data_IF_726626460354
#
_entry.id   IF_726626460354
#
_cell.length_a   1.000
_cell.length_b   1.000
_cell.length_c   1.000
_cell.angle_alpha   90.00
_cell.angle_beta   90.00
_cell.angle_gamma   90.00
#
_symmetry.space_group_name_H-M   'P 1'
#
loop_
_entity.id
_entity.type
_entity.pdbx_description
1 polymer ?
#
# COMPACT_ATOMS: atom_id res chain seq x y z
N UNK A 1 71.78 25.10 7.11
CA UNK A 1 70.51 24.60 7.41
C UNK A 1 69.50 24.85 6.06
N UNK A 2 69.86 24.06 4.79
CA UNK A 2 69.12 25.03 3.33
C UNK A 2 67.87 24.77 3.40
N UNK A 3 67.40 26.26 3.00
CA UNK A 3 65.87 26.73 2.95
C UNK A 3 64.85 26.25 2.16
N UNK A 4 65.80 25.38 1.19
CA UNK A 4 64.84 24.87 0.31
C UNK A 4 64.10 23.12 0.88
N UNK A 5 63.82 23.49 2.11
CA UNK A 5 64.17 21.79 3.06
C UNK A 5 63.10 22.35 4.02
N UNK A 6 62.77 23.48 4.60
CA UNK A 6 62.37 23.84 5.36
C UNK A 6 60.77 24.49 4.22
N UNK A 7 60.90 24.80 3.58
CA UNK A 7 59.80 25.35 2.36
C UNK A 7 59.03 23.89 1.85
N UNK A 8 59.80 22.86 1.31
CA UNK A 8 59.15 21.76 1.12
C UNK A 8 58.47 20.76 2.08
N UNK A 9 58.79 21.36 3.64
CA UNK A 9 58.20 20.84 4.84
C UNK A 9 57.05 21.53 4.94
N UNK A 10 56.75 22.30 5.03
CA UNK A 10 55.79 23.66 5.07
C UNK A 10 54.40 23.55 4.03
N UNK A 11 55.07 23.30 2.49
CA UNK A 11 54.14 22.79 1.37
C UNK A 11 53.09 21.92 1.69
N UNK A 12 53.97 20.59 2.27
CA UNK A 12 53.58 19.04 2.38
C UNK A 12 52.73 19.47 3.77
N UNK A 13 52.77 20.08 4.84
CA UNK A 13 52.14 20.26 6.10
C UNK A 13 50.39 21.06 5.29
N UNK A 14 51.07 21.98 4.56
CA UNK A 14 49.58 22.88 4.83
C UNK A 14 48.56 22.03 3.39
N UNK A 15 48.93 20.91 2.51
CA UNK A 15 48.29 20.08 1.52
C UNK A 15 47.71 19.06 2.26
N UNK A 16 48.09 18.65 3.31
CA UNK A 16 47.88 17.64 4.83
C UNK A 16 46.32 18.24 5.02
N UNK A 17 46.64 19.47 5.47
CA UNK A 17 45.58 20.33 6.09
C UNK A 17 44.70 20.71 5.39
N UNK A 18 45.14 20.95 3.98
CA UNK A 18 43.98 21.41 3.13
C UNK A 18 43.10 20.01 2.75
N UNK A 19 43.60 19.12 2.72
CA UNK A 19 42.67 17.85 2.30
C UNK A 19 41.45 17.48 3.59
N UNK A 20 42.03 17.88 4.59
CA UNK A 20 41.44 17.37 6.20
C UNK A 20 40.17 18.43 6.17
N UNK A 21 40.59 19.68 5.61
CA UNK A 21 39.72 20.96 5.88
C UNK A 21 38.69 20.23 4.47
N UNK A 22 38.71 20.10 3.36
CA UNK A 22 38.07 19.80 2.78
C UNK A 22 37.16 18.50 2.63
N UNK A 23 37.62 17.26 3.38
CA UNK A 23 37.43 16.49 4.06
C UNK A 23 35.99 16.21 5.05
N UNK A 24 36.17 17.74 6.07
CA UNK A 24 34.85 18.00 6.80
C UNK A 24 33.78 18.65 6.43
N UNK A 25 34.42 19.50 5.30
CA UNK A 25 32.84 20.20 4.60
C UNK A 25 32.06 18.81 3.86
N UNK A 26 32.75 17.96 3.07
CA UNK A 26 31.60 17.06 2.49
C UNK A 26 30.98 16.32 3.77
N UNK A 27 31.84 15.76 4.67
CA UNK A 27 30.97 15.10 5.76
C UNK A 27 29.97 15.55 6.21
N UNK A 28 30.13 16.98 6.32
CA UNK A 28 28.55 18.17 7.24
C UNK A 28 27.89 18.30 5.96
N UNK A 29 28.07 18.62 4.88
CA UNK A 29 26.79 18.59 3.76
C UNK A 29 26.06 17.57 3.41
N UNK A 30 26.60 16.01 3.76
CA UNK A 30 25.66 15.27 4.11
C UNK A 30 24.51 15.00 5.26
N UNK A 31 24.32 15.75 6.10
CA UNK A 31 23.57 16.27 7.82
C UNK A 31 22.64 16.90 7.03
N UNK A 32 22.48 17.58 6.16
CA UNK A 32 21.50 18.83 5.63
C UNK A 32 20.54 18.49 4.82
N UNK A 33 20.80 17.24 4.16
CA UNK A 33 19.66 16.72 2.93
C UNK A 33 18.78 15.81 3.27
N UNK A 34 18.34 16.91 4.04
CA UNK A 34 16.44 16.06 4.36
C UNK A 34 16.41 14.68 5.39
N UNK A 35 15.30 14.96 5.84
CA UNK A 35 14.84 13.59 6.99
C UNK A 35 14.43 13.17 5.98
N UNK A 36 15.33 11.74 5.55
CA UNK A 36 15.21 10.98 4.47
C UNK A 36 14.46 9.83 5.92
N UNK A 37 13.13 10.18 5.69
CA UNK A 37 12.13 8.79 6.30
C UNK A 37 12.75 8.17 5.27
N UNK A 38 13.74 6.82 5.55
CA UNK A 38 13.94 5.49 4.65
C UNK A 38 12.68 5.22 5.44
N UNK A 39 11.45 5.41 4.73
CA UNK A 39 10.43 3.31 5.21
C UNK A 39 11.02 2.77 4.31
N UNK A 40 11.51 2.16 5.80
CA UNK A 40 12.47 0.50 5.46
C UNK A 40 10.45 -0.23 5.24
N UNK A 41 10.63 -0.65 4.11
CA UNK A 41 9.29 -1.58 3.70
C UNK A 41 8.87 -2.62 4.81
N UNK A 42 8.19 -1.93 6.04
CA UNK A 42 7.49 -2.36 7.16
C UNK A 42 6.91 -4.07 6.61
N UNK A 43 6.97 -5.28 6.81
CA UNK A 43 6.59 -5.88 6.73
C UNK A 43 5.28 -6.12 7.89
N UNK A 44 3.90 -6.73 7.42
CA UNK A 44 2.90 -7.08 8.09
C UNK A 44 2.84 -7.71 8.71
N UNK A 45 2.40 -7.77 10.43
CA UNK A 45 2.22 -8.54 10.96
C UNK A 45 1.47 -9.76 11.06
N UNK A 46 1.68 -10.63 10.94
CA UNK A 46 1.14 -11.88 10.44
C UNK A 46 1.28 -13.16 11.53
N UNK A 47 0.28 -13.63 12.04
CA UNK A 47 0.68 -14.80 13.47
C UNK A 47 -0.04 -15.86 12.91
N UNK A 48 0.37 -16.91 13.16
CA UNK A 48 -0.67 -18.31 12.86
C UNK A 48 -1.74 -18.68 14.38
N UNK A 49 -2.70 -18.86 13.62
CA UNK A 49 -3.69 -19.68 15.18
C UNK A 49 -2.62 -20.60 15.74
N UNK A 50 -3.13 -20.74 17.20
CA UNK A 50 -2.06 -21.25 18.21
C UNK A 50 -3.70 -22.02 19.12
N UNK A 51 -3.67 -23.33 18.58
CA UNK A 51 -3.99 -24.18 19.71
C UNK A 51 -3.80 -24.73 21.24
N UNK A 52 -4.52 -24.78 22.32
CA UNK A 52 -6.39 -24.82 21.96
C UNK A 52 -6.73 -23.49 21.96
N UNK A 53 -7.76 -23.00 20.80
CA UNK A 53 -8.65 -21.92 20.58
C UNK A 53 -10.04 -22.16 20.33
N UNK A 54 -10.67 -23.47 20.76
CA UNK A 54 -11.31 -23.85 21.04
C UNK A 54 -13.27 -23.72 21.28
N UNK A 55 -12.43 -22.48 22.62
CA UNK A 55 -13.48 -22.29 23.30
C UNK A 55 -13.49 -20.47 23.79
N UNK A 56 -14.43 -19.91 23.81
CA UNK A 56 -14.52 -18.68 24.22
C UNK A 56 -13.38 -18.07 24.98
N UNK A 57 -13.23 -19.22 26.09
CA UNK A 57 -12.82 -18.88 27.44
C UNK A 57 -10.95 -18.88 26.94
N UNK A 58 -11.00 -19.68 26.07
CA UNK A 58 -9.48 -20.15 25.38
C UNK A 58 -9.01 -18.97 23.60
N UNK A 59 -9.99 -18.43 23.82
CA UNK A 59 -9.89 -17.17 22.65
C UNK A 59 -8.24 -16.80 22.38
N UNK A 60 -7.85 -17.13 21.49
CA UNK A 60 -6.53 -16.69 20.99
C UNK A 60 -6.55 -14.85 21.15
N UNK A 61 -5.38 -14.68 21.60
CA UNK A 61 -5.69 -12.69 21.80
C UNK A 61 -4.91 -12.57 20.13
N UNK A 62 -5.58 -11.39 19.83
CA UNK A 62 -4.78 -10.96 18.48
C UNK A 62 -5.16 -9.38 18.52
N UNK A 63 -4.08 -8.44 17.86
CA UNK A 63 -3.80 -7.12 17.40
C UNK A 63 -4.94 -6.67 16.90
N UNK A 64 -5.59 -5.41 17.14
CA UNK A 64 -6.36 -4.74 16.13
C UNK A 64 -5.91 -4.27 14.59
N UNK A 65 -6.02 -4.34 13.64
CA UNK A 65 -5.91 -4.04 12.66
C UNK A 65 -5.58 -2.68 12.35
N UNK A 66 -4.81 -1.56 11.91
CA UNK A 66 -4.69 -0.16 12.06
C UNK A 66 -3.73 0.12 10.86
N UNK A 67 -4.13 -0.63 9.74
CA UNK A 67 -3.69 -0.33 8.18
C UNK A 67 -4.34 1.85 7.93
N UNK A 68 -3.14 2.48 7.63
CA UNK A 68 -3.52 3.66 7.25
C UNK A 68 -3.42 3.45 5.60
N UNK A 69 -3.79 3.74 4.76
CA UNK A 69 -4.14 3.77 3.04
C UNK A 69 -2.72 4.42 2.56
N UNK A 70 -2.45 6.10 3.17
CA UNK A 70 -1.40 6.56 2.74
C UNK A 70 -0.07 6.36 2.85
N UNK A 71 0.12 5.60 4.54
CA UNK A 71 1.36 4.72 4.94
C UNK A 71 1.33 3.32 3.64
N UNK A 72 0.30 2.51 3.36
CA UNK A 72 0.52 1.39 2.80
C UNK A 72 0.56 1.58 1.43
N UNK A 73 0.79 2.81 1.01
CA UNK A 73 0.93 3.58 -0.79
C UNK A 73 2.27 3.82 -0.60
N UNK A 74 3.38 4.02 0.40
CA UNK A 74 4.85 4.08 0.75
C UNK A 74 5.03 2.50 0.64
N UNK A 75 4.34 1.74 1.16
CA UNK A 75 4.73 -0.03 0.82
C UNK A 75 5.13 0.05 2.54
N UNK A 76 4.76 0.58 3.40
CA UNK A 76 4.82 0.56 5.21
C UNK A 76 2.95 -0.73 5.33
N UNK A 77 3.32 -1.71 5.78
CA UNK A 77 2.23 -2.47 6.14
C UNK A 77 2.79 -2.65 7.63
N UNK A 78 3.40 -2.17 8.27
CA UNK A 78 3.50 -1.76 9.70
C UNK A 78 1.74 -2.09 10.61
N UNK A 79 0.79 -1.22 10.03
CA UNK A 79 -0.28 -1.03 10.14
C UNK A 79 -0.80 -2.82 10.28
N UNK A 80 -0.80 -2.95 9.62
CA UNK A 80 -1.52 -4.40 9.49
C UNK A 80 -1.52 -5.62 10.42
N UNK A 81 -2.46 -6.00 10.74
CA UNK A 81 -2.31 -7.13 11.65
C UNK A 81 -3.50 -8.38 11.42
N UNK A 82 -3.08 -9.54 10.85
CA UNK A 82 -3.58 -10.89 10.71
C UNK A 82 -3.17 -11.90 10.96
N UNK A 83 -3.90 -12.24 11.29
CA UNK A 83 -3.86 -14.05 11.35
C UNK A 83 -4.52 -15.25 10.40
N UNK A 84 -3.50 -16.19 10.48
CA UNK A 84 -3.19 -17.50 9.50
C UNK A 84 -3.87 -18.43 10.34
N UNK A 85 -5.09 -19.00 9.67
CA UNK A 85 -5.55 -20.23 10.68
C UNK A 85 -6.36 -21.19 9.59
N UNK A 86 -6.78 -22.10 10.54
CA UNK A 86 -7.11 -23.56 10.08
C UNK A 86 -8.15 -24.02 10.26
N UNK A 87 -9.39 -24.54 9.98
CA UNK A 87 -10.48 -24.93 10.68
C UNK A 87 -11.10 -26.05 9.80
N UNK A 88 -11.99 -26.47 10.32
CA UNK A 88 -12.89 -27.55 9.53
C UNK A 88 -14.20 -27.84 10.62
N UNK A 89 -14.69 -29.04 10.15
CA UNK A 89 -16.05 -29.23 11.26
C UNK A 89 -15.62 -29.57 12.27
N UNK A 90 -14.90 -29.94 12.81
CA UNK A 90 -14.36 -30.01 14.25
C UNK A 90 -13.87 -29.73 14.94
N UNK A 91 -13.35 -28.42 14.59
CA UNK A 91 -12.15 -27.28 14.61
C UNK A 91 -12.72 -25.63 15.23
N UNK A 92 -13.32 -25.73 16.16
CA UNK A 92 -13.64 -24.06 16.32
C UNK A 92 -12.58 -23.27 16.71
N UNK A 93 -12.92 -22.02 15.99
CA UNK A 93 -11.21 -20.97 15.99
C UNK A 93 -12.13 -20.08 17.38
N UNK A 94 -11.62 -19.96 18.22
CA UNK A 94 -12.02 -18.37 19.20
C UNK A 94 -11.09 -17.26 19.27
N UNK A 95 -11.21 -16.00 18.79
CA UNK A 95 -10.29 -15.46 18.94
C UNK A 95 -10.73 -13.93 19.78
N UNK A 96 -9.52 -12.92 20.25
CA UNK A 96 -10.40 -12.30 21.21
C UNK A 96 -9.59 -11.25 20.81
N UNK A 97 -9.89 -9.39 20.43
CA UNK A 97 -8.98 -8.55 19.79
C UNK A 97 -10.09 -7.05 21.47
N UNK A 98 -8.63 -6.59 21.43
CA UNK A 98 -9.39 -4.98 21.96
C UNK A 98 -9.47 -4.17 20.91
N UNK A 99 -10.62 -3.00 20.81
CA UNK A 99 -10.82 -2.32 19.81
C UNK A 99 -10.92 -1.02 20.95
N UNK A 100 -10.75 0.09 19.89
CA UNK A 100 -10.83 1.37 19.90
C UNK A 100 -12.69 1.41 19.36
N UNK A 101 -13.30 2.54 20.33
CA UNK A 101 -14.48 2.52 19.74
C UNK A 101 -14.12 3.62 18.73
N UNK A 102 -15.46 3.50 17.35
CA UNK A 102 -15.78 3.66 16.05
C UNK A 102 -16.03 2.93 15.14
N UNK A 103 -16.02 3.31 13.87
CA UNK A 103 -16.18 2.22 13.09
C UNK A 103 -15.44 1.32 12.78
N UNK A 104 -15.86 -0.11 12.99
CA UNK A 104 -14.38 -0.81 13.00
C UNK A 104 -14.94 -2.02 11.48
N UNK A 105 -13.82 -3.22 11.20
CA UNK A 105 -13.90 -3.39 10.30
C UNK A 105 -13.88 -5.13 10.65
N UNK A 106 -14.92 -6.03 10.17
CA UNK A 106 -14.23 -7.83 10.49
C UNK A 106 -13.83 -7.89 9.32
N UNK A 107 -12.64 -8.43 8.33
CA UNK A 107 -12.31 -8.84 7.51
C UNK A 107 -11.77 -10.39 7.41
N UNK A 108 -12.44 -11.12 6.92
CA UNK A 108 -12.04 -12.68 6.35
C UNK A 108 -11.99 -12.74 5.48
N UNK A 109 -10.72 -13.76 5.13
CA UNK A 109 -10.69 -14.17 3.62
C UNK A 109 -10.69 -16.10 3.89
N UNK A 110 -11.83 -16.77 2.84
CA UNK A 110 -11.21 -17.98 2.85
C UNK A 110 -10.32 -18.06 1.87
N UNK A 111 -9.44 -19.07 1.58
CA UNK A 111 -8.06 -19.27 0.53
C UNK A 111 -8.26 -20.78 -0.07
N UNK A 112 -9.03 -21.62 0.76
CA UNK A 112 -9.45 -23.21 0.04
C UNK A 112 -10.30 -23.06 -0.83
N UNK A 113 -10.47 -23.29 -1.99
CA UNK A 113 -11.17 -23.75 -3.33
C UNK A 113 -12.47 -24.72 -2.88
N UNK A 114 -13.33 -24.59 -3.39
CA UNK A 114 -14.54 -25.44 -2.84
C UNK A 114 -15.12 -25.60 -1.25
N UNK A 115 -14.44 -24.90 -0.49
CA UNK A 115 -14.21 -24.89 0.87
C UNK A 115 -15.48 -23.27 1.95
N UNK A 116 -15.59 -23.19 3.04
CA UNK A 116 -16.42 -22.60 3.72
C UNK A 116 -16.62 -22.34 5.08
N UNK A 117 -16.54 -21.11 5.60
CA UNK A 117 -16.38 -21.36 6.98
C UNK A 117 -17.14 -20.25 7.33
N UNK A 118 -18.28 -20.24 8.56
CA UNK A 118 -19.05 -19.33 9.60
C UNK A 118 -18.38 -18.70 10.30
N UNK A 119 -19.24 -17.67 10.17
CA UNK A 119 -18.19 -16.65 10.89
C UNK A 119 -19.35 -15.74 11.55
N UNK A 120 -18.79 -15.58 13.39
CA UNK A 120 -19.36 -14.79 13.99
C UNK A 120 -18.91 -13.68 14.77
N UNK A 121 -19.21 -12.08 15.10
CA UNK A 121 -18.68 -10.88 15.91
C UNK A 121 -19.52 -11.07 17.02
N UNK A 122 -18.95 -11.49 18.40
CA UNK A 122 -19.50 -10.83 19.65
C UNK A 122 -19.06 -9.99 20.36
N UNK A 123 -19.83 -9.01 21.68
CA UNK A 123 -18.68 -8.26 22.28
C UNK A 123 -18.68 -9.09 23.70
N UNK A 124 -18.32 -8.28 24.33
CA UNK A 124 -18.06 -9.35 26.10
C UNK A 124 -19.06 -9.70 26.59
N UNK A 125 -19.65 -9.06 26.48
CA UNK A 125 -21.43 -9.63 27.43
C UNK A 125 -21.84 -10.54 26.44
N UNK A 126 -21.47 -11.31 25.31
CA UNK A 126 -22.01 -12.43 24.66
C UNK A 126 -23.37 -11.81 23.70
N UNK A 127 -23.45 -10.29 23.47
CA UNK A 127 -24.22 -9.83 22.17
C UNK A 127 -23.53 -9.80 20.80
N UNK A 128 -24.07 -10.60 20.05
CA UNK A 128 -24.01 -10.66 18.58
C UNK A 128 -23.73 -9.15 18.26
N UNK A 129 -22.78 -9.23 17.52
CA UNK A 129 -22.67 -7.78 16.63
C UNK A 129 -22.43 -7.73 15.16
N UNK A 130 -21.70 -9.05 14.76
CA UNK A 130 -22.26 -9.56 13.41
C UNK A 130 -22.67 -11.05 13.34
N UNK A 131 -24.08 -10.85 13.10
CA UNK A 131 -24.18 -12.22 12.70
C UNK A 131 -23.85 -13.42 12.03
N UNK A 132 -24.42 -14.53 11.97
CA UNK A 132 -23.02 -15.14 11.04
C UNK A 132 -23.52 -15.41 9.72
N UNK A 133 -22.91 -15.22 9.21
CA UNK A 133 -22.53 -15.90 7.75
C UNK A 133 -21.22 -16.75 7.39
N UNK A 134 -21.29 -17.46 5.89
CA UNK A 134 -20.73 -17.95 5.25
C UNK A 134 -19.63 -16.79 4.19
N UNK A 135 -18.20 -17.09 4.33
CA UNK A 135 -16.95 -17.05 3.16
C UNK A 135 -16.97 -18.50 2.51
N UNK A 136 -16.75 -18.11 0.92
CA UNK A 136 -16.88 -19.61 0.62
C UNK A 136 -15.92 -19.35 -0.36
N UNK A 137 -15.50 -19.53 -1.39
CA UNK A 137 -14.83 -19.87 -2.85
C UNK A 137 -14.03 -18.99 -3.16
N UNK A 138 -12.71 -18.89 -2.08
CA UNK A 138 -11.11 -17.91 -2.27
C UNK A 138 -11.67 -16.53 -2.22
N UNK A 139 -13.58 -15.99 -1.38
CA UNK A 139 -13.88 -14.86 -1.03
C UNK A 139 -13.10 -14.19 -0.25
N UNK A 140 -13.30 -13.10 -0.02
CA UNK A 140 -12.61 -12.24 1.65
C UNK A 140 -13.66 -11.16 1.66
N UNK A 141 -14.78 -11.54 2.63
CA UNK A 141 -16.13 -11.28 3.30
C UNK A 141 -15.30 -9.91 4.38
N UNK A 142 -16.01 -8.41 3.94
CA UNK A 142 -16.05 -7.32 4.90
C UNK A 142 -17.11 -7.05 5.56
N UNK A 143 -17.23 -6.91 7.05
CA UNK A 143 -18.50 -6.76 7.88
C UNK A 143 -18.30 -5.26 8.31
N UNK A 144 -18.74 -4.16 8.54
CA UNK A 144 -18.47 -3.12 8.99
C UNK A 144 -19.29 -3.27 10.46
N UNK A 145 -18.85 -2.70 11.30
CA UNK A 145 -19.96 -2.25 12.35
C UNK A 145 -19.17 -1.34 13.38
N UNK A 146 -20.03 -0.65 14.42
CA UNK A 146 -19.28 0.06 15.30
C UNK A 146 -19.09 -0.41 16.33
N UNK A 147 -18.41 0.10 17.21
CA UNK A 147 -17.83 -0.26 18.20
C UNK A 147 -17.92 0.30 19.15
N UNK A 148 -18.26 0.14 20.61
CA UNK A 148 -18.08 0.73 21.64
C UNK A 148 -16.78 0.88 22.44
N UNK A 149 -15.57 0.57 21.82
CA UNK A 149 -14.39 0.40 22.65
C UNK A 149 -14.35 -1.45 23.49
N UNK A 150 -12.91 -1.73 23.81
CA UNK A 150 -13.00 -3.35 24.93
C UNK A 150 -12.83 -4.34 24.16
N UNK A 151 -13.54 -5.42 24.68
CA UNK A 151 -12.99 -6.64 24.27
C UNK A 151 -14.16 -7.19 23.24
N UNK A 152 -13.52 -7.46 21.72
CA UNK A 152 -14.80 -8.47 20.85
C UNK A 152 -14.07 -9.77 20.95
N UNK A 153 -14.79 -10.60 20.56
CA UNK A 153 -14.77 -12.15 20.32
C UNK A 153 -14.82 -12.31 18.68
N UNK A 154 -14.62 -12.61 17.86
CA UNK A 154 -14.46 -13.67 16.88
C UNK A 154 -14.17 -14.66 16.88
N UNK A 155 -15.39 -15.84 16.26
CA UNK A 155 -15.90 -17.60 16.03
C UNK A 155 -15.74 -17.49 14.80
N UNK A 156 -14.92 -18.26 14.34
CA UNK A 156 -15.00 -18.94 12.72
C UNK A 156 -14.64 -20.79 13.15
N UNK A 157 -15.46 -21.07 12.13
CA UNK A 157 -16.00 -22.63 12.17
C UNK A 157 -15.58 -22.98 10.40
N UNK A 158 -15.10 -24.17 10.09
CA UNK A 158 -15.19 -24.90 8.75
C UNK A 158 -16.78 -25.08 8.69
N UNK A 159 -17.09 -25.45 7.72
CA UNK A 159 -18.53 -25.86 7.34
C UNK A 159 -18.11 -27.54 6.52
N UNK A 160 -17.00 -27.88 7.16
CA UNK A 160 -16.77 -29.39 6.26
C UNK A 160 -15.81 -30.07 7.00
N UNK A 161 -15.63 -31.46 6.77
CA UNK A 161 -14.26 -32.03 7.44
C UNK A 161 -12.76 -32.11 6.80
N UNK A 162 -12.71 -31.20 5.72
CA UNK A 162 -11.77 -30.78 4.99
C UNK A 162 -11.36 -29.56 5.10
N UNK A 163 -9.99 -29.56 6.05
CA UNK A 163 -9.23 -28.03 6.64
C UNK A 163 -9.22 -27.15 5.10
N UNK A 164 -9.78 -26.41 6.06
CA UNK A 164 -10.49 -24.70 5.29
C UNK A 164 -9.14 -23.56 5.83
N UNK A 165 -8.07 -22.96 4.93
CA UNK A 165 -7.25 -22.23 5.62
C UNK A 165 -8.25 -20.78 5.19
N UNK A 166 -8.43 -19.99 6.29
CA UNK A 166 -8.87 -18.45 6.23
C UNK A 166 -7.32 -17.22 6.65
N UNK A 167 -7.76 -16.34 6.45
CA UNK A 167 -7.12 -14.90 6.99
C UNK A 167 -7.87 -14.13 7.68
N UNK A 168 -8.14 -13.92 8.84
CA UNK A 168 -8.48 -13.21 10.10
C UNK A 168 -7.99 -11.58 10.22
N UNK A 169 -8.38 -10.76 9.93
CA UNK A 169 -8.60 -8.91 10.66
C UNK A 169 -9.35 -8.44 10.87
N UNK A 170 -9.19 -7.94 12.35
CA UNK A 170 -10.39 -7.11 13.22
C UNK A 170 -9.57 -5.80 13.53
N UNK A 171 -10.56 -4.40 13.03
CA UNK A 171 -10.25 -3.04 13.35
C UNK A 171 -10.12 -2.23 11.87
N UNK A 172 -9.06 -1.36 11.83
CA UNK A 172 -9.23 -0.57 10.52
C UNK A 172 -9.61 -1.32 9.34
N UNK A 173 -10.09 -0.73 7.80
CA UNK A 173 -9.92 -1.40 6.84
C UNK A 173 -8.85 -2.21 6.46
N UNK A 174 -8.69 -3.63 5.73
CA UNK A 174 -7.50 -4.08 5.19
C UNK A 174 -6.75 -3.20 4.42
N UNK A 175 -6.04 -3.03 3.47
CA UNK A 175 -5.78 -1.98 2.39
C UNK A 175 -5.29 -2.68 1.24
N UNK A 176 -5.65 -2.86 -0.08
CA UNK A 176 -5.40 -3.85 -1.23
C UNK A 176 -4.57 -2.82 -2.09
N UNK A 177 -3.27 -3.44 -2.82
CA UNK A 177 -2.88 -2.44 -3.62
C UNK A 177 -3.22 -3.20 -4.94
N UNK A 178 -3.21 -2.34 -5.72
CA UNK A 178 -3.83 -2.81 -7.59
C UNK A 178 -3.08 -2.06 -8.73
N UNK A 179 -2.76 -2.39 -9.63
CA UNK A 179 -2.09 -1.75 -10.45
C UNK A 179 -3.56 -1.41 -11.43
N UNK A 180 -3.59 0.02 -12.44
CA UNK A 180 -4.47 0.38 -13.12
C UNK A 180 -3.20 0.79 -14.71
N UNK A 181 -3.32 -0.06 -15.87
CA UNK A 181 -3.33 1.09 -16.60
C UNK A 181 -4.11 1.73 -17.51
N UNK A 182 -3.26 2.51 -18.29
CA UNK A 182 -4.01 4.25 -19.40
C UNK A 182 -3.44 4.00 -20.57
N UNK A 183 -4.19 3.07 -21.26
CA UNK A 183 -3.66 3.26 -22.76
C UNK A 183 -4.37 4.73 -23.36
N UNK A 184 -3.86 5.39 -24.21
CA UNK A 184 -3.84 6.15 -25.13
C UNK A 184 -4.35 6.15 -26.48
N UNK A 185 -5.20 6.69 -27.20
CA UNK A 185 -5.08 6.71 -28.23
C UNK A 185 -4.14 7.59 -29.09
N UNK A 186 -3.38 6.25 -30.30
CA UNK A 186 -2.15 6.82 -31.00
C UNK A 186 -2.43 8.39 -31.53
N UNK A 187 -0.83 8.82 -31.59
CA UNK A 187 -0.95 10.30 -31.66
C UNK A 187 0.33 10.25 -32.22
N UNK A 188 0.67 10.72 -33.80
CA UNK A 188 2.05 10.61 -34.54
C UNK A 188 2.47 12.07 -34.27
N UNK A 189 3.97 12.43 -33.68
CA UNK A 189 4.20 13.55 -33.21
C UNK A 189 5.49 13.47 -33.33
N UNK A 190 6.55 14.84 -33.19
CA UNK A 190 7.85 15.12 -32.65
C UNK A 190 8.00 16.02 -32.19
N UNK A 191 6.74 16.53 -31.74
CA UNK A 191 6.59 17.32 -30.76
C UNK A 191 6.40 16.85 -29.43
N UNK A 192 5.70 18.23 -28.63
CA UNK A 192 5.14 17.90 -27.33
C UNK A 192 4.09 16.96 -27.27
N UNK A 193 3.70 16.22 -26.56
CA UNK A 193 1.92 15.68 -26.62
C UNK A 193 1.92 15.86 -25.20
N UNK A 194 0.44 16.11 -25.14
CA UNK A 194 -0.72 16.55 -24.37
C UNK A 194 -1.29 15.69 -24.18
N UNK A 195 -1.74 14.75 -22.83
CA UNK A 195 -3.27 14.02 -22.75
C UNK A 195 -3.62 14.43 -21.37
N UNK A 196 -4.97 14.63 -21.14
CA UNK A 196 -6.07 14.94 -20.55
C UNK A 196 -7.08 13.66 -20.01
N UNK A 197 -7.36 13.14 -19.03
CA UNK A 197 -8.52 12.12 -18.87
C UNK A 197 -9.30 12.12 -17.52
N UNK A 198 -10.22 12.23 -17.27
CA UNK A 198 -10.82 12.23 -16.00
C UNK A 198 -11.21 10.44 -15.43
N UNK A 199 -11.06 10.13 -14.03
CA UNK A 199 -11.41 8.63 -13.64
C UNK A 199 -12.10 9.03 -12.30
N UNK A 200 -12.50 10.43 -12.26
CA UNK A 200 -14.00 10.26 -11.04
C UNK A 200 -14.56 9.77 -11.09
N UNK A 201 -15.49 9.53 -12.43
CA UNK A 201 -16.17 8.69 -12.36
C UNK A 201 -16.22 7.12 -12.96
N UNK A 202 -15.04 7.06 -12.97
CA UNK A 202 -15.15 4.98 -13.04
C UNK A 202 -15.18 4.50 -11.62
N UNK A 203 -16.85 3.75 -12.06
CA UNK A 203 -17.34 2.77 -11.02
C UNK A 203 -16.47 1.83 -11.07
N UNK A 204 -15.44 1.03 -11.65
CA UNK A 204 -14.88 -0.20 -11.75
C UNK A 204 -13.58 -0.04 -10.95
N UNK A 205 -13.40 0.96 -10.18
CA UNK A 205 -12.56 1.40 -9.58
C UNK A 205 -12.87 2.45 -7.92
N UNK A 206 -12.15 1.35 -6.64
CA UNK A 206 -12.74 1.85 -5.75
C UNK A 206 -12.49 3.10 -5.41
N UNK A 207 -13.36 3.52 -4.30
CA UNK A 207 -13.30 4.82 -3.45
C UNK A 207 -12.17 4.78 -3.02
N UNK A 208 -11.98 5.62 -2.10
CA UNK A 208 -10.58 6.06 -1.24
C UNK A 208 -9.83 5.53 -1.87
N UNK A 209 -9.05 5.36 -3.43
CA UNK A 209 -8.25 4.75 -4.11
C UNK A 209 -6.94 5.98 -3.94
N UNK A 210 -5.70 5.83 -3.14
CA UNK A 210 -4.68 6.43 -3.08
C UNK A 210 -3.35 6.04 -3.85
N UNK A 211 -3.12 7.07 -5.14
CA UNK A 211 -1.48 6.55 -5.93
C UNK A 211 -0.48 6.40 -4.81
N UNK A 212 -0.06 5.28 -5.32
CA UNK A 212 1.64 5.04 -4.63
C UNK A 212 2.26 5.18 -5.86
N UNK A 213 2.29 5.55 -6.94
CA UNK A 213 3.23 5.47 -7.80
C UNK A 213 3.02 5.47 -9.14
N UNK A 214 3.15 6.03 -10.70
CA UNK A 214 2.98 6.35 -11.64
C UNK A 214 4.15 6.01 -12.66
N UNK A 215 3.82 4.65 -13.34
CA UNK A 215 4.97 4.91 -14.41
C UNK A 215 4.22 5.06 -15.97
N UNK A 216 5.50 5.92 -16.46
CA UNK A 216 5.24 5.99 -17.63
C UNK A 216 6.00 4.99 -18.71
N UNK A 217 5.27 4.02 -19.10
CA UNK A 217 5.95 2.66 -19.89
C UNK A 217 6.59 3.76 -20.84
N UNK A 218 7.52 2.30 -21.45
CA UNK A 218 8.47 2.45 -22.44
C UNK A 218 9.18 4.17 -22.34
N UNK A 219 9.64 4.00 -20.93
CA UNK A 219 10.17 5.60 -21.03
C UNK A 219 11.24 6.14 -21.55
N UNK A 220 12.20 5.33 -22.21
CA UNK A 220 13.43 5.59 -23.07
C UNK A 220 13.09 5.92 -24.23
N UNK A 221 11.82 6.18 -25.02
CA UNK A 221 11.93 6.73 -26.26
C UNK A 221 11.14 8.88 -25.41
N UNK A 222 11.26 9.18 -24.30
CA UNK A 222 10.84 10.07 -23.58
C UNK A 222 12.01 10.69 -23.53
N UNK A 223 12.35 12.05 -23.05
CA UNK A 223 13.44 12.95 -21.95
C UNK A 223 12.73 13.31 -20.94
N UNK A 224 11.57 13.59 -20.79
CA UNK A 224 11.01 13.48 -19.35
C UNK A 224 9.39 13.38 -19.73
N UNK A 225 8.75 13.46 -18.31
CA UNK A 225 7.06 13.58 -18.39
C UNK A 225 6.98 14.27 -17.69
N UNK A 226 5.92 15.29 -17.81
CA UNK A 226 5.10 15.81 -16.65
C UNK A 226 3.63 15.12 -16.31
N UNK A 227 3.10 15.39 -14.93
CA UNK A 227 1.82 14.59 -14.58
C UNK A 227 1.36 15.43 -13.19
N UNK A 228 -0.25 16.04 -13.53
CA UNK A 228 -0.70 17.00 -12.71
C UNK A 228 -1.80 15.87 -12.20
N UNK A 229 -2.30 16.30 -11.08
CA UNK A 229 -3.44 15.99 -10.66
C UNK A 229 -4.55 16.99 -10.37
N UNK A 230 -5.70 17.17 -10.20
CA UNK A 230 -6.52 17.66 -9.46
C UNK A 230 -6.98 17.74 -8.44
N UNK A 231 -6.30 16.55 -7.49
CA UNK A 231 -6.49 15.68 -6.45
C UNK A 231 -4.84 16.85 -5.58
N UNK A 232 -4.11 17.45 -6.14
CA UNK A 232 -2.62 17.67 -5.64
C UNK A 232 -1.88 18.96 -6.42
N UNK A 233 -1.36 20.21 -5.88
CA UNK A 233 -1.34 21.12 -6.88
C UNK A 233 0.15 21.48 -7.53
N UNK A 234 0.98 20.57 -6.80
CA UNK A 234 1.79 20.48 -7.82
C UNK A 234 2.09 19.59 -9.01
N UNK A 235 3.11 19.82 -9.85
CA UNK A 235 3.50 18.96 -10.53
C UNK A 235 4.63 17.99 -10.32
N UNK A 236 4.80 16.98 -10.74
CA UNK A 236 5.37 15.66 -10.82
C UNK A 236 6.33 15.89 -12.38
N UNK A 237 7.32 15.22 -12.20
CA UNK A 237 8.26 15.35 -13.51
C UNK A 237 9.01 13.88 -12.94
N UNK A 238 9.17 13.19 -14.11
CA UNK A 238 10.58 12.18 -14.26
C UNK A 238 10.95 12.05 -15.33
N UNK A 239 12.42 11.53 -15.02
CA UNK A 239 13.15 11.68 -16.81
C UNK A 239 13.79 9.90 -16.98
N UNK A 240 13.47 9.37 -16.21
CA UNK A 240 13.09 7.85 -15.98
C UNK A 240 12.13 6.80 -16.47
N UNK A 241 11.08 8.01 -16.26
CA UNK A 241 9.64 7.12 -16.32
C UNK A 241 8.88 6.77 -15.08
N UNK A 242 9.46 6.59 -13.83
CA UNK A 242 8.81 6.31 -12.88
C UNK A 242 9.00 7.54 -11.41
N UNK A 243 7.53 8.15 -11.07
CA UNK A 243 7.23 8.89 -9.66
C UNK A 243 6.88 7.97 -9.19
N UNK A 244 7.37 8.03 -7.70
CA UNK A 244 7.32 7.43 -6.67
C UNK A 244 7.23 8.04 -5.41
N UNK A 245 6.58 7.27 -4.17
CA UNK A 245 6.13 7.66 -2.90
C UNK A 245 5.10 9.10 -2.42
N UNK A 246 4.27 8.21 -3.48
CA UNK A 246 3.02 9.84 -3.95
C UNK A 246 2.46 9.24 -2.65
N UNK A 247 2.16 8.02 -1.65
CA UNK A 247 1.41 7.74 -0.73
C UNK A 247 0.97 8.65 0.47
N UNK A 248 1.85 9.62 0.50
CA UNK A 248 2.25 10.56 1.86
C UNK A 248 1.10 12.00 0.72
N UNK A 249 1.30 12.58 -0.28
CA UNK A 249 0.50 13.08 -0.75
C UNK A 249 -1.01 12.85 -0.86
N UNK A 250 -1.30 12.19 -0.62
CA UNK A 250 -2.80 11.92 -0.35
C UNK A 250 -3.53 12.34 -1.78
N UNK A 251 -2.68 11.61 -2.93
CA UNK A 251 -3.61 11.64 -4.29
C UNK A 251 -4.09 10.79 -4.58
N UNK A 252 -5.57 11.28 -4.67
CA UNK A 252 -6.45 9.93 -4.82
C UNK A 252 -6.50 9.75 -6.36
N UNK A 253 -6.64 8.82 -6.46
CA UNK A 253 -6.13 8.02 -8.05
C UNK A 253 -7.72 8.67 -8.69
N UNK A 254 -8.67 8.57 -8.18
CA UNK A 254 -10.07 9.50 -8.91
C UNK A 254 -9.82 10.73 -9.05
N UNK A 255 -9.11 10.95 -9.77
CA UNK A 255 -9.24 12.81 -10.08
C UNK A 255 -9.24 12.80 -11.58
N UNK A 256 -9.01 14.21 -12.21
CA UNK A 256 -8.43 14.54 -13.35
C UNK A 256 -6.56 14.77 -13.28
N UNK A 257 -6.92 13.84 -14.86
CA UNK A 257 -5.17 14.00 -14.35
C UNK A 257 -4.50 14.58 -16.15
N UNK A 258 -3.37 15.18 -16.18
CA UNK A 258 -2.64 15.40 -17.38
C UNK A 258 -1.42 15.02 -16.82
N UNK A 259 -0.91 14.58 -18.59
CA UNK A 259 0.12 14.42 -19.02
C UNK A 259 0.39 15.31 -20.18
N UNK A 260 2.07 15.33 -19.74
CA UNK A 260 2.77 16.23 -20.55
C UNK A 260 4.07 15.36 -20.87
N UNK A 261 4.11 14.93 -22.56
CA UNK A 261 5.84 14.00 -22.60
C UNK A 261 6.29 14.81 -23.38
N UNK A 262 7.57 14.51 -23.25
CA UNK A 262 8.88 15.22 -24.22
C UNK A 262 9.55 13.99 -25.28
N UNK A 263 8.91 13.56 -26.16
CA UNK A 263 9.60 13.16 -27.28
C UNK A 263 11.33 13.24 -27.65
N UNK A 264 12.04 12.04 -27.25
CA UNK A 264 13.28 12.55 -28.00
C UNK A 264 13.47 12.34 -29.76
N UNK A 265 12.68 12.44 -30.06
CA UNK A 265 12.44 11.88 -31.54
C UNK A 265 10.61 11.79 -32.13
N UNK A 266 10.47 10.90 -33.13
CA UNK A 266 9.28 11.04 -33.90
C UNK A 266 8.67 9.92 -33.29
N UNK A 267 7.39 9.75 -32.18
CA UNK A 267 6.74 8.55 -31.62
C UNK A 267 5.60 8.35 -32.68
N UNK A 268 4.78 7.50 -32.69
CA UNK A 268 3.52 6.89 -33.39
C UNK A 268 2.62 6.68 -32.07
N UNK A 269 3.13 6.11 -31.27
CA UNK A 269 2.44 5.40 -30.02
C UNK A 269 2.48 6.70 -28.66
N UNK A 270 1.65 6.77 -28.63
CA UNK A 270 1.58 7.62 -27.21
C UNK A 270 2.04 6.95 -26.43
N UNK A 271 2.98 6.42 -25.40
CA UNK A 271 3.21 5.73 -24.17
C UNK A 271 2.19 5.44 -22.72
N UNK A 272 1.93 4.08 -22.91
CA UNK A 272 0.66 4.18 -22.00
C UNK A 272 0.93 4.54 -20.18
N UNK A 273 0.41 4.93 -19.47
CA UNK A 273 0.61 4.86 -17.88
C UNK A 273 0.00 3.44 -16.84
N UNK A 274 1.31 3.36 -15.93
CA UNK A 274 0.67 2.12 -15.04
C UNK A 274 0.68 3.54 -13.73
N UNK A 275 -0.52 3.33 -13.16
CA UNK A 275 -0.93 3.66 -11.49
C UNK A 275 -0.35 2.32 -10.62
N UNK A 276 0.23 2.25 -10.21
CA UNK A 276 0.31 1.39 -8.66
C UNK A 276 -0.63 2.39 -7.59
N UNK A 277 -1.56 1.72 -6.94
CA UNK A 277 -2.59 2.80 -6.32
C UNK A 277 -3.24 1.33 -5.17
N UNK A 278 -3.59 2.38 -4.06
CA UNK A 278 -3.42 1.23 -2.53
C UNK A 278 -5.45 1.52 -2.14
N UNK A 279 -6.22 0.88 -2.12
CA UNK A 279 -7.87 1.31 -1.67
C UNK A 279 -7.86 0.31 -0.09
N UNK A 280 -8.74 1.15 0.78
CA UNK A 280 -9.24 0.32 1.86
C UNK A 280 -10.48 -0.58 1.39
N UNK A 281 -10.54 -2.17 1.99
CA UNK A 281 -11.58 -2.49 1.49
C UNK A 281 -12.94 -2.40 2.19
N UNK A 282 -14.06 -2.29 1.90
CA UNK A 282 -15.14 -1.92 2.51
C UNK A 282 -16.12 -3.27 2.36
N UNK A 283 -17.25 -3.23 2.70
CA UNK A 283 -18.11 -4.03 2.55
C UNK A 283 -19.04 -3.82 1.37
N UNK A 284 -18.51 -3.30 0.70
CA UNK A 284 -19.61 -2.12 -0.87
C UNK A 284 -18.54 -2.02 -2.04
N UNK A 285 -17.02 -2.21 -1.58
CA UNK A 285 -15.46 -2.52 -2.39
C UNK A 285 -15.57 -3.00 -3.84
N UNK A 286 -16.23 -2.10 -4.98
CA UNK A 286 -15.71 -2.65 -5.98
C UNK A 286 -14.19 -3.30 -6.38
N UNK A 287 -13.90 -4.76 -6.40
CA UNK A 287 -12.43 -4.91 -6.60
C UNK A 287 -12.30 -5.01 -8.39
N UNK A 288 -11.12 -4.31 -8.63
CA UNK A 288 -11.11 -4.42 -10.06
C UNK A 288 -10.43 -5.12 -10.17
N UNK A 289 -10.34 -6.38 -11.96
CA UNK A 289 -10.10 -7.13 -12.48
C UNK A 289 -8.35 -7.21 -12.37
N UNK A 290 -7.57 -8.04 -12.60
CA UNK A 290 -6.45 -8.55 -12.42
C UNK A 290 -6.19 -7.62 -13.81
N UNK A 291 -4.73 -6.45 -13.68
CA UNK A 291 -3.81 -5.88 -14.89
C UNK A 291 -5.12 -5.37 -16.01
N UNK A 292 -6.24 -4.31 -14.61
CA UNK A 292 -7.27 -3.45 -15.67
C UNK A 292 -6.27 -2.45 -16.45
N UNK A 293 -7.08 -2.04 -17.37
CA UNK A 293 -6.73 -1.59 -18.65
C UNK A 293 -7.69 -0.79 -19.05
N UNK A 294 -7.65 0.59 -18.80
CA UNK A 294 -8.49 1.82 -19.63
C UNK A 294 -8.31 2.60 -20.45
N UNK A 295 -9.24 2.50 -21.47
CA UNK A 295 -8.21 3.46 -23.15
C UNK A 295 -9.06 4.93 -23.07
N UNK A 296 -7.82 5.71 -23.39
CA UNK A 296 -8.79 7.33 -23.56
C UNK A 296 -7.86 7.88 -24.16
#
# INVERSE_FOLDING_TARGET
MNLKSKFRKNMKCKRKYAKLVAGFYIAFLMVSSGKITSYAFARPNITREVEPNNTKETAQLTTQNNEIATVVAMSDWSGRYLISGITNSSDDDWYKVVLTPGDQYLTVGCYTKNASIHIELFDSENKIIVPGYISSDTDTVVKRFQSNGGTYYVHIEGTSETDTEYNLSVGSPRVISHELNIQFDRSTTSGTIYKSFSLKNETILPRDSIVSSISVLNSSEYSSARVTSSAYPKTFTTTDGTIKDLGLKDISLKSDWEFIYYPKGSTANVSPVRFLFVYPLYDDTVIPPPFHTIKK
#
